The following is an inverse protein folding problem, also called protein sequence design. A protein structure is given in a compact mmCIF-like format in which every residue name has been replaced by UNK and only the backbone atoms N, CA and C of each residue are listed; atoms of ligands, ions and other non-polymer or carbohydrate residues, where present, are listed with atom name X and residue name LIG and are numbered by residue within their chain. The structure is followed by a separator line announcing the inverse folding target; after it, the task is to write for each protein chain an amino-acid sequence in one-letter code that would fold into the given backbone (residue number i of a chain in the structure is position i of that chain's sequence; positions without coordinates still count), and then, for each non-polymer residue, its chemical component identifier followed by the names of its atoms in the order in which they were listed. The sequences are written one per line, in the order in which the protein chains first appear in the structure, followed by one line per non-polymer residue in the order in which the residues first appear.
data_IF_523750182860
#
_entry.id   IF_523750182860
#
_cell.length_a   1.000
_cell.length_b   1.000
_cell.length_c   1.000
_cell.angle_alpha   90.00
_cell.angle_beta   90.00
_cell.angle_gamma   90.00
#
_symmetry.space_group_name_H-M   'P 1'
#
loop_
_entity.id
_entity.type
_entity.pdbx_description
1 polymer ?
#
# COMPACT_ATOMS: atom_id res chain seq x y z
N UNK A 1 2.41 -6.48 -14.20
CA UNK A 1 1.45 -6.16 -12.89
C UNK A 1 0.50 -6.37 -13.62
N UNK A 2 -0.72 -7.04 -12.60
CA UNK A 2 -1.84 -7.36 -13.28
C UNK A 2 -2.93 -6.10 -12.61
N UNK A 3 -3.21 -4.77 -12.85
CA UNK A 3 -3.89 -3.90 -12.66
C UNK A 3 -5.05 -4.36 -11.26
N UNK A 4 -5.88 -5.01 -11.68
CA UNK A 4 -7.02 -5.23 -11.13
C UNK A 4 -7.12 -6.49 -10.03
N UNK A 5 -6.20 -7.22 -10.08
CA UNK A 5 -5.24 -7.69 -9.28
C UNK A 5 -4.48 -7.55 -8.54
N UNK A 6 -3.81 -6.28 -8.48
CA UNK A 6 -3.07 -5.29 -7.64
C UNK A 6 -4.21 -4.24 -6.54
N UNK A 7 -4.87 -3.85 -7.46
CA UNK A 7 -6.07 -3.20 -6.67
C UNK A 7 -6.96 -3.59 -6.10
N UNK A 8 -7.40 -5.42 -5.87
CA UNK A 8 -7.74 -6.12 -5.02
C UNK A 8 -6.97 -6.59 -3.75
N UNK A 9 -5.87 -6.42 -4.16
CA UNK A 9 -4.98 -7.27 -3.00
C UNK A 9 -5.24 -5.64 -1.94
N UNK A 10 -4.91 -4.50 -2.93
CA UNK A 10 -4.78 -3.42 -2.04
C UNK A 10 -6.35 -3.02 -0.98
N UNK A 11 -7.11 -3.32 -1.68
CA UNK A 11 -8.79 -3.14 -0.85
C UNK A 11 -8.52 -3.95 -0.28
N UNK A 12 -8.24 -5.49 0.23
CA UNK A 12 -8.35 -6.09 0.94
C UNK A 12 -7.28 -5.95 1.92
N UNK A 13 -6.10 -5.53 1.92
CA UNK A 13 -5.37 -4.66 2.70
C UNK A 13 -5.92 -3.24 3.12
N UNK A 14 -6.53 -2.42 3.05
CA UNK A 14 -7.14 -1.58 3.20
C UNK A 14 -8.70 -2.35 4.46
N UNK A 15 -9.44 -3.41 4.02
CA UNK A 15 -10.46 -3.70 4.74
C UNK A 15 -9.80 -4.45 6.15
N UNK A 16 -8.22 -5.05 5.88
CA UNK A 16 -7.56 -5.31 7.20
C UNK A 16 -7.20 -4.72 8.18
N UNK A 17 -6.46 -3.24 7.81
CA UNK A 17 -6.17 -2.21 8.19
C UNK A 17 -7.08 -1.83 8.93
N UNK A 18 -8.32 -1.58 8.55
CA UNK A 18 -9.76 -1.46 8.93
C UNK A 18 -9.97 -2.46 10.48
N UNK A 19 -9.76 -3.54 10.43
CA UNK A 19 -10.19 -4.51 11.16
C UNK A 19 -9.27 -4.59 12.72
N UNK A 20 -8.22 -4.15 12.15
CA UNK A 20 -6.13 -3.99 13.03
C UNK A 20 -6.89 -2.71 13.59
N UNK A 21 -8.04 -1.60 13.67
CA UNK A 21 -8.46 -0.17 13.99
C UNK A 21 -7.29 0.67 13.80
N UNK A 22 -6.24 0.45 12.51
CA UNK A 22 -5.36 1.30 12.13
C UNK A 22 -5.71 2.69 11.23
N UNK A 23 -6.53 2.18 10.59
CA UNK A 23 -8.01 3.25 10.04
C UNK A 23 -9.03 3.18 10.16
N UNK A 24 -10.00 4.18 10.12
CA UNK A 24 -11.04 4.35 9.57
C UNK A 24 -11.54 4.79 8.36
N UNK A 25 -12.13 4.18 7.79
CA UNK A 25 -12.79 3.96 6.76
C UNK A 25 -14.26 4.92 6.56
N UNK A 26 -14.76 5.96 6.39
CA UNK A 26 -15.65 6.72 6.19
C UNK A 26 -16.75 6.40 5.19
N UNK A 27 -17.74 6.34 5.33
CA UNK A 27 -18.81 5.75 4.48
C UNK A 27 -18.26 6.91 2.90
N UNK A 28 -18.47 5.80 2.11
CA UNK A 28 -18.28 6.46 0.28
C UNK A 28 -16.46 6.44 0.43
N UNK A 29 -16.43 6.30 0.84
CA UNK A 29 -14.39 6.60 0.16
C UNK A 29 -14.06 4.92 -0.04
N UNK A 30 -13.03 4.76 -0.83
CA UNK A 30 -12.38 3.65 -0.84
C UNK A 30 -11.17 3.01 -0.34
N UNK A 31 -11.81 1.57 0.08
CA UNK A 31 -10.40 1.01 0.80
C UNK A 31 -9.12 0.65 0.15
N UNK A 32 -9.10 1.01 -1.00
CA UNK A 32 -7.63 0.61 -1.73
C UNK A 32 -6.99 2.56 -1.99
N UNK A 33 -7.89 3.61 -1.74
CA UNK A 33 -7.40 4.93 -1.14
C UNK A 33 -7.02 5.16 0.15
N UNK A 34 -7.94 4.41 1.02
CA UNK A 34 -7.51 4.86 2.41
C UNK A 34 -6.48 3.65 2.99
N UNK A 35 -6.04 2.45 2.48
CA UNK A 35 -4.60 1.95 2.43
C UNK A 35 -3.81 2.48 1.90
N UNK A 36 -3.52 3.29 0.42
CA UNK A 36 -2.62 3.55 0.16
C UNK A 36 -2.17 4.99 1.06
N UNK A 37 -3.20 5.56 1.66
CA UNK A 37 -2.64 7.02 2.14
C UNK A 37 -1.65 6.76 4.08
N UNK A 38 -2.55 5.61 4.45
CA UNK A 38 -2.15 5.22 5.24
C UNK A 38 -0.75 4.62 5.40
N UNK A 39 -0.62 3.65 4.30
CA UNK A 39 1.25 2.98 3.78
C UNK A 39 2.00 4.52 3.92
N UNK A 40 1.58 5.43 2.95
CA UNK A 40 2.18 6.75 2.55
C UNK A 40 2.63 6.76 4.35
N UNK A 41 2.01 7.16 5.18
CA UNK A 41 1.52 8.28 6.00
C UNK A 41 2.70 7.11 7.54
N UNK A 42 2.03 6.21 7.06
CA UNK A 42 3.19 5.73 8.67
C UNK A 42 4.67 5.15 7.97
N UNK A 43 5.10 5.51 6.95
CA UNK A 43 6.16 6.25 6.06
C UNK A 43 6.77 7.01 6.40
N UNK A 44 6.27 8.46 6.75
CA UNK A 44 6.28 9.24 6.99
C UNK A 44 6.10 10.72 5.86
N UNK A 45 5.82 9.91 4.72
CA UNK A 45 5.35 10.04 3.26
C UNK A 45 4.12 11.24 3.17
N UNK A 46 4.16 11.49 1.63
CA UNK A 46 2.70 12.10 1.25
C UNK A 46 2.65 11.34 0.36
N UNK A 47 1.09 10.36 0.22
CA UNK A 47 0.91 9.52 -1.11
C UNK A 47 1.07 10.92 -2.55
N UNK A 48 1.62 10.43 -3.22
CA UNK A 48 1.53 11.29 -5.10
C UNK A 48 0.13 11.52 -5.58
N UNK A 49 -0.41 12.05 -5.87
CA UNK A 49 -2.20 12.01 -6.65
C UNK A 49 -1.76 12.55 -8.37
N UNK A 50 -2.75 11.73 -8.66
CA UNK A 50 -2.60 12.18 -10.26
C UNK A 50 -1.24 11.18 -11.14
N UNK A 51 -1.16 10.43 -10.24
CA UNK A 51 -0.01 9.38 -11.22
C UNK A 51 -0.35 7.80 -10.93
N UNK A 52 -0.20 6.84 -12.16
CA UNK A 52 -0.50 5.80 -12.30
C UNK A 52 -0.17 4.77 -11.05
N UNK A 53 -0.87 4.11 -10.88
CA UNK A 53 -0.51 3.00 -9.40
C UNK A 53 0.80 2.40 -9.72
N UNK A 54 0.92 1.96 -10.61
CA UNK A 54 2.64 1.14 -10.71
C UNK A 54 3.79 2.33 -10.21
N UNK A 55 3.25 3.68 -10.40
CA UNK A 55 4.71 4.90 -10.09
C UNK A 55 4.17 4.79 -8.66
N UNK A 56 2.87 4.85 -8.38
CA UNK A 56 2.40 5.01 -6.86
C UNK A 56 3.02 4.21 -5.80
N UNK A 57 2.90 3.04 -6.34
CA UNK A 57 3.57 1.60 -5.47
C UNK A 57 5.04 1.41 -5.23
N UNK A 58 5.68 2.07 -6.50
CA UNK A 58 7.34 2.13 -6.49
C UNK A 58 7.56 3.53 -5.73
N UNK A 59 7.26 4.66 -5.64
CA UNK A 59 7.71 5.89 -4.94
C UNK A 59 7.30 5.07 -3.78
N UNK A 60 6.66 4.17 -3.25
CA UNK A 60 6.13 3.56 -1.48
C UNK A 60 7.25 2.58 -1.29
N UNK A 61 8.12 1.55 -2.31
CA UNK A 61 8.76 0.80 -1.83
C UNK A 61 10.29 1.44 -1.54
N UNK A 62 10.10 2.49 -2.77
CA UNK A 62 11.41 3.54 -2.50
C UNK A 62 12.14 4.31 -1.13
N UNK A 63 11.00 4.80 -0.52
CA UNK A 63 10.14 5.00 0.89
C UNK A 63 11.03 4.61 1.98
N UNK A 64 10.32 3.10 1.83
CA UNK A 64 10.62 1.87 2.45
C UNK A 64 12.39 1.36 2.59
N UNK A 65 12.71 1.30 1.62
CA UNK A 65 14.30 1.06 1.41
C UNK A 65 15.03 2.31 1.76
N UNK A 66 14.58 3.32 1.75
CA UNK A 66 15.47 4.35 2.10
C UNK A 66 15.41 4.37 3.58
N UNK A 67 13.92 4.48 4.13
CA UNK A 67 13.94 3.98 5.47
C UNK A 67 14.40 2.79 6.88
N UNK A 68 15.49 2.21 5.49
CA UNK A 68 16.07 0.96 6.01
C UNK A 68 15.34 -0.09 6.90
N UNK A 69 14.30 0.01 6.38
CA UNK A 69 13.07 -0.91 7.20
C UNK A 69 13.07 -2.63 6.11
N UNK A 70 13.62 -2.54 5.16
CA UNK A 70 13.45 -3.91 4.06
C UNK A 70 14.66 -3.30 2.62
N UNK A 71 15.24 -4.73 2.32
CA UNK A 71 16.14 -4.39 0.88
C UNK A 71 15.32 -5.29 0.40
N UNK A 72 14.58 -4.52 -0.98
CA UNK A 72 14.11 -5.27 -1.99
C UNK A 72 15.01 -5.31 -2.95
N UNK A 73 15.34 -6.18 -3.56
CA UNK A 73 16.49 -6.28 -4.90
C UNK A 73 15.47 -6.23 -5.89
N UNK A 74 14.12 -6.15 -5.98
CA UNK A 74 13.21 -5.20 -7.17
C UNK A 74 12.27 -4.44 -6.60
N UNK A 75 12.24 -3.31 -6.74
CA UNK A 75 10.84 -2.24 -6.40
C UNK A 75 9.98 -2.76 -7.58
N UNK A 76 9.40 -4.15 -7.47
CA UNK A 76 8.31 -4.07 -8.70
C UNK A 76 7.11 -3.59 -7.76
N UNK A 77 5.87 -3.00 -8.43
CA UNK A 77 4.61 -2.82 -7.34
C UNK A 77 3.99 -4.43 -7.07
N UNK A 78 4.07 -5.14 -7.45
CA UNK A 78 3.36 -6.99 -6.98
C UNK A 78 4.08 -6.80 -5.82
N UNK A 79 5.66 -7.12 -5.81
CA UNK A 79 6.10 -7.27 -4.62
C UNK A 79 6.14 -6.39 -3.74
N UNK A 80 5.82 -5.54 -3.58
CA UNK A 80 5.64 -3.99 -2.64
C UNK A 80 4.42 -4.55 -2.23
N UNK A 81 3.31 -4.39 -2.89
CA UNK A 81 2.08 -5.60 -2.04
C UNK A 81 2.11 -5.92 -1.49
N UNK A 82 2.59 -7.27 -1.93
CA UNK A 82 2.61 -8.29 -1.45
C UNK A 82 3.39 -8.53 -0.11
N UNK A 83 4.66 -7.85 0.06
CA UNK A 83 5.34 -6.98 1.64
C UNK A 83 4.01 -6.57 2.64
N UNK A 84 3.20 -5.94 1.91
CA UNK A 84 2.46 -5.29 2.99
C UNK A 84 1.36 -6.35 3.30
N UNK A 85 0.43 -6.75 2.18
CA UNK A 85 -0.40 -8.21 2.55
C UNK A 85 0.30 -9.33 3.30
N UNK A 86 1.54 -9.65 3.49
CA UNK A 86 2.51 -10.14 4.43
C UNK A 86 2.38 -10.18 5.82
N UNK A 87 3.16 -8.33 5.91
CA UNK A 87 3.38 -7.80 7.07
C UNK A 87 2.13 -7.44 7.62
N UNK A 88 0.93 -7.11 7.45
CA UNK A 88 -0.56 -6.97 7.81
C UNK A 88 -1.15 -8.39 7.77
N UNK A 89 -0.58 -9.64 7.48
CA UNK A 89 -1.46 -10.72 7.47
C UNK A 89 -2.78 -10.98 6.72
N UNK A 90 -2.79 -10.67 5.40
CA UNK A 90 -3.77 -10.46 4.82
C UNK A 90 -3.40 -11.82 3.82
N UNK A 91 -4.79 -12.72 3.30
CA UNK A 91 -4.91 -13.70 2.79
C UNK A 91 -5.54 -13.66 1.56
#
# INVERSE_FOLDING_TARGET
MNEQNCLQKIRNLGVRLQELELVQVAPGKSYTATALNFLFADHGATRPAGIPLDHTLRALGEIIVANRKVHFSRLDPDSIVDFFCRFYRVH
#
